data_IF_384980929054
#
_entry.id   IF_384980929054
#
_cell.length_a   1.000
_cell.length_b   1.000
_cell.length_c   1.000
_cell.angle_alpha   90.00
_cell.angle_beta   90.00
_cell.angle_gamma   90.00
#
_symmetry.space_group_name_H-M   'P 1'
#
loop_
_entity.id
_entity.type
_entity.pdbx_description
1 polymer ?
#
# COMPACT_ATOMS: atom_id res chain seq x y z
N UNK A 1 -22.57 -60.56 45.73
CA UNK A 1 -21.48 -60.84 44.51
C UNK A 1 -22.13 -59.76 43.72
N UNK A 2 -21.02 -58.50 43.08
CA UNK A 2 -20.70 -57.66 42.57
C UNK A 2 -19.27 -57.53 42.05
N UNK A 3 -19.34 -57.86 41.03
CA UNK A 3 -17.91 -57.41 40.10
C UNK A 3 -17.91 -56.54 39.77
N UNK A 4 -17.11 -55.91 39.52
CA UNK A 4 -16.57 -54.45 39.11
C UNK A 4 -15.24 -54.71 38.49
N UNK A 5 -15.81 -54.97 36.91
CA UNK A 5 -14.58 -55.24 35.85
C UNK A 5 -13.82 -53.72 35.62
N UNK A 6 -12.83 -53.72 35.90
CA UNK A 6 -12.02 -52.12 35.80
C UNK A 6 -11.84 -52.08 34.40
N UNK A 7 -12.86 -51.43 33.35
CA UNK A 7 -12.29 -50.92 32.04
C UNK A 7 -11.38 -50.07 31.98
N UNK A 8 -9.81 -50.66 31.38
CA UNK A 8 -8.69 -49.56 31.35
C UNK A 8 -9.05 -49.06 30.18
N UNK A 9 -9.72 -47.54 29.95
CA UNK A 9 -9.66 -47.29 28.63
C UNK A 9 -8.30 -46.34 28.36
N UNK A 10 -7.76 -47.36 27.26
CA UNK A 10 -6.39 -46.44 26.69
C UNK A 10 -6.98 -45.52 25.61
N UNK A 11 -6.01 -44.30 26.12
CA UNK A 11 -6.69 -43.12 25.38
C UNK A 11 -5.48 -42.90 24.47
N UNK A 12 -5.74 -43.31 23.12
CA UNK A 12 -4.80 -42.87 21.97
C UNK A 12 -4.67 -41.22 22.09
N UNK A 13 -3.46 -40.73 22.17
CA UNK A 13 -3.40 -39.26 21.90
C UNK A 13 -3.69 -39.20 20.75
N UNK A 14 -4.28 -38.53 19.44
CA UNK A 14 -4.08 -38.10 18.63
C UNK A 14 -3.35 -36.51 18.42
N UNK A 15 -2.36 -36.66 18.54
CA UNK A 15 -1.47 -35.24 17.95
C UNK A 15 -1.98 -34.97 16.68
N UNK A 16 -3.26 -34.12 16.64
CA UNK A 16 -3.24 -33.29 15.92
C UNK A 16 -1.92 -32.39 15.53
N UNK A 17 -1.30 -32.65 14.76
CA UNK A 17 -0.47 -31.22 14.12
C UNK A 17 -1.02 -30.60 13.51
N UNK A 18 -0.89 -29.57 14.40
CA UNK A 18 -1.59 -28.17 13.33
C UNK A 18 -0.72 -28.03 12.47
N UNK A 19 -0.93 -27.72 11.14
CA UNK A 19 -0.08 -27.36 10.48
C UNK A 19 -0.42 -26.03 10.08
N UNK A 20 -0.07 -24.96 10.71
CA UNK A 20 -0.54 -23.37 10.78
C UNK A 20 -0.05 -23.52 9.21
N UNK A 21 -0.84 -23.19 8.59
CA UNK A 21 -0.56 -22.24 7.15
C UNK A 21 0.13 -21.45 7.80
N UNK A 22 1.71 -21.20 7.57
CA UNK A 22 2.45 -20.00 7.63
C UNK A 22 1.97 -19.28 6.90
N UNK A 23 1.53 -17.73 7.52
CA UNK A 23 1.47 -16.52 7.13
C UNK A 23 2.40 -15.94 6.72
N UNK A 24 2.80 -15.65 5.11
CA UNK A 24 4.06 -14.75 4.46
C UNK A 24 3.68 -14.02 3.98
N UNK A 25 5.02 -12.68 4.07
CA UNK A 25 4.62 -11.43 3.17
C UNK A 25 4.40 -10.35 3.97
N UNK A 26 3.66 -9.42 3.32
CA UNK A 26 3.36 -8.38 4.10
C UNK A 26 1.77 -8.63 4.69
N UNK A 27 0.93 -9.13 4.53
CA UNK A 27 -0.20 -9.61 4.83
C UNK A 27 -0.08 -10.33 5.79
N UNK A 28 0.84 -11.17 6.08
CA UNK A 28 1.64 -12.35 6.85
C UNK A 28 2.17 -11.74 8.00
N UNK A 29 2.70 -10.69 8.36
CA UNK A 29 3.58 -10.22 9.37
C UNK A 29 5.33 -10.63 8.72
N UNK A 30 4.86 -10.07 7.77
CA UNK A 30 6.20 -10.63 7.19
C UNK A 30 6.94 -12.00 6.89
N UNK A 31 6.35 -12.46 7.07
CA UNK A 31 6.95 -14.00 7.21
C UNK A 31 7.38 -14.54 6.32
N UNK A 32 8.41 -15.52 6.29
CA UNK A 32 8.99 -16.09 5.11
C UNK A 32 8.32 -18.16 5.03
N UNK A 33 8.36 -18.31 3.89
CA UNK A 33 7.97 -19.91 3.76
C UNK A 33 9.14 -20.50 4.06
N UNK A 34 8.61 -21.58 4.35
CA UNK A 34 9.25 -23.40 4.59
C UNK A 34 10.31 -22.83 2.82
N UNK A 35 11.72 -23.78 3.36
CA UNK A 35 12.04 -23.90 1.85
C UNK A 35 11.48 -24.64 0.53
N UNK A 36 11.47 -24.35 -0.65
CA UNK A 36 10.38 -24.63 -1.85
C UNK A 36 9.67 -23.94 -2.00
N UNK A 37 8.66 -23.45 -0.58
CA UNK A 37 7.42 -23.46 -0.39
C UNK A 37 7.67 -21.76 -0.65
N UNK A 38 6.67 -21.50 -1.91
CA UNK A 38 6.21 -20.04 -2.10
C UNK A 38 5.31 -19.78 -1.58
N UNK A 39 5.75 -17.64 -1.23
CA UNK A 39 4.93 -16.81 -0.98
C UNK A 39 3.61 -16.71 -1.59
N UNK A 40 2.74 -16.71 -1.52
CA UNK A 40 1.50 -16.03 -2.81
C UNK A 40 1.27 -14.53 -2.29
N UNK A 41 1.07 -13.96 -3.52
CA UNK A 41 0.38 -12.33 -3.38
C UNK A 41 -0.43 -12.15 -2.04
N UNK A 42 -1.36 -13.05 -1.68
CA UNK A 42 -2.14 -13.05 -0.41
C UNK A 42 -1.48 -13.75 0.71
N UNK A 43 -0.42 -13.54 0.86
CA UNK A 43 0.31 -13.98 2.36
C UNK A 43 0.10 -15.41 2.81
N UNK A 44 0.01 -16.16 2.17
CA UNK A 44 0.16 -17.94 2.35
C UNK A 44 1.28 -18.32 1.54
N UNK A 45 1.94 -19.30 2.16
CA UNK A 45 2.63 -20.11 2.26
C UNK A 45 1.86 -21.54 1.15
N UNK A 46 2.47 -21.88 -0.02
CA UNK A 46 2.08 -22.87 -0.94
C UNK A 46 3.09 -23.58 -2.14
N UNK A 47 3.33 -24.83 -1.97
CA UNK A 47 3.86 -24.88 -3.56
C UNK A 47 3.25 -25.43 -4.61
N UNK A 48 1.86 -25.38 -4.54
CA UNK A 48 1.05 -25.27 -6.12
C UNK A 48 1.49 -23.79 -7.22
N UNK A 49 0.92 -24.08 -8.29
CA UNK A 49 1.04 -22.81 -9.26
C UNK A 49 0.72 -21.66 -8.92
N UNK A 50 -1.34 -21.77 -7.94
CA UNK A 50 -1.69 -20.82 -7.26
C UNK A 50 -0.33 -19.80 -6.23
N UNK A 51 0.34 -20.82 -5.77
CA UNK A 51 1.18 -20.14 -4.50
C UNK A 51 2.91 -19.52 -5.51
N UNK A 52 3.01 -20.25 -6.62
CA UNK A 52 3.95 -20.33 -7.05
C UNK A 52 4.10 -19.15 -8.75
N UNK A 53 2.84 -19.04 -8.92
CA UNK A 53 2.45 -18.30 -10.22
C UNK A 53 3.49 -16.99 -10.27
N UNK A 54 3.27 -16.21 -11.02
CA UNK A 54 4.11 -15.02 -11.08
C UNK A 54 4.16 -13.79 -10.83
N UNK A 55 3.25 -14.10 -9.70
CA UNK A 55 2.99 -12.61 -8.61
C UNK A 55 3.09 -13.02 -7.14
N UNK A 56 3.92 -14.22 -6.81
CA UNK A 56 3.89 -14.73 -5.87
C UNK A 56 5.49 -14.07 -4.96
N UNK A 57 5.40 -13.87 -4.01
CA UNK A 57 6.75 -13.34 -3.39
C UNK A 57 8.08 -13.46 -3.28
N UNK A 58 8.97 -13.53 -3.80
CA UNK A 58 10.23 -13.95 -3.92
C UNK A 58 10.83 -13.70 -2.62
N UNK A 59 11.18 -12.91 -1.67
CA UNK A 59 11.91 -12.90 -0.69
C UNK A 59 11.13 -13.23 0.79
N UNK A 60 9.68 -13.43 0.70
CA UNK A 60 8.93 -14.47 1.43
C UNK A 60 9.05 -15.78 1.53
N UNK A 61 8.97 -16.06 -0.10
CA UNK A 61 9.47 -17.58 -0.46
C UNK A 61 10.20 -18.13 0.11
N UNK A 62 10.76 -19.66 0.35
CA UNK A 62 11.51 -20.50 1.13
C UNK A 62 12.83 -20.88 0.32
N UNK A 63 13.87 -20.63 0.84
CA UNK A 63 14.88 -21.23 -0.58
C UNK A 63 14.97 -21.79 -1.11
N UNK A 64 15.02 -22.15 -2.31
CA UNK A 64 14.68 -23.44 -3.64
C UNK A 64 13.36 -22.94 -3.83
N UNK A 65 12.16 -22.30 -3.42
CA UNK A 65 11.27 -22.17 -4.16
C UNK A 65 10.71 -22.02 -5.58
N UNK A 66 9.59 -22.62 -5.98
CA UNK A 66 9.61 -22.42 -7.54
C UNK A 66 9.27 -21.11 -7.55
N UNK A 67 9.22 -19.91 -6.89
CA UNK A 67 8.33 -18.67 -7.54
C UNK A 67 9.20 -18.21 -8.28
N UNK A 68 8.64 -18.26 -9.70
CA UNK A 68 9.30 -17.80 -10.79
C UNK A 68 9.39 -16.44 -10.85
N UNK A 69 9.33 -15.33 -9.96
CA UNK A 69 9.79 -14.22 -10.05
C UNK A 69 11.33 -13.87 -10.59
N UNK A 70 11.69 -12.78 -11.74
CA UNK A 70 12.75 -13.21 -12.14
C UNK A 70 13.86 -12.64 -11.27
N UNK A 71 14.50 -13.69 -10.99
CA UNK A 71 15.59 -13.04 -10.04
C UNK A 71 16.29 -11.76 -10.47
N UNK A 72 16.26 -10.75 -9.36
CA UNK A 72 17.02 -9.58 -9.34
C UNK A 72 18.33 -9.49 -8.06
N UNK A 73 18.91 -9.21 -8.59
CA UNK A 73 20.59 -9.56 -7.60
C UNK A 73 20.73 -9.03 -6.20
N UNK A 74 21.63 -9.91 -5.49
CA UNK A 74 22.29 -9.30 -3.98
C UNK A 74 22.89 -8.30 -4.28
N UNK A 75 22.98 -7.17 -3.83
CA UNK A 75 24.30 -6.59 -3.00
C UNK A 75 24.15 -4.90 -3.50
N UNK A 76 24.98 -4.06 -2.81
CA UNK A 76 26.11 -4.38 -1.89
C UNK A 76 25.29 -3.64 -0.81
N UNK A 77 26.36 -3.50 0.73
CA UNK A 77 26.10 -3.09 1.69
C UNK A 77 26.35 -2.08 2.10
N UNK A 78 26.29 -0.62 3.22
CA UNK A 78 26.00 0.53 3.34
C UNK A 78 27.77 0.96 2.99
N UNK A 79 27.75 2.00 1.78
CA UNK A 79 28.66 2.59 1.58
C UNK A 79 28.43 4.58 2.07
N UNK A 80 29.14 4.67 2.48
CA UNK A 80 29.04 6.19 3.36
C UNK A 80 29.44 7.17 2.24
N UNK A 81 28.17 7.40 1.56
CA UNK A 81 28.61 8.99 0.56
C UNK A 81 28.14 10.36 1.55
N UNK A 82 29.56 10.87 1.56
CA UNK A 82 29.24 12.15 1.96
C UNK A 82 28.22 13.30 0.84
N UNK A 83 27.55 14.11 1.21
CA UNK A 83 27.06 14.99 0.55
C UNK A 83 27.46 15.87 0.25
N UNK A 84 27.18 16.91 -1.15
CA UNK A 84 28.44 17.39 -1.35
C UNK A 84 26.98 18.53 -2.33
N UNK A 85 26.94 19.46 -1.15
CA UNK A 85 26.25 20.70 -1.42
C UNK A 85 26.18 21.53 -2.62
N UNK A 86 25.46 21.44 -3.67
CA UNK A 86 25.44 22.36 -4.99
C UNK A 86 24.11 23.28 -4.72
N UNK A 87 24.71 24.57 -4.33
CA UNK A 87 23.34 25.87 -4.89
C UNK A 87 23.90 25.81 -6.26
N UNK A 88 22.81 25.85 -6.84
CA UNK A 88 22.83 27.40 -7.95
C UNK A 88 21.61 28.13 -8.32
N UNK A 89 21.81 28.86 -9.23
CA UNK A 89 21.28 30.26 -9.05
C UNK A 89 19.98 29.94 -10.45
N UNK A 90 19.01 30.65 -9.94
CA UNK A 90 17.73 31.38 -11.02
C UNK A 90 18.56 32.28 -11.83
N UNK A 91 17.73 31.39 -13.19
CA UNK A 91 17.43 32.21 -14.43
C UNK A 91 16.02 32.25 -14.88
N UNK A 92 15.16 33.80 -14.80
CA UNK A 92 13.41 33.22 -14.93
C UNK A 92 13.13 33.43 -16.34
N UNK A 93 12.19 32.64 -16.76
CA UNK A 93 10.72 33.40 -17.56
C UNK A 93 11.14 32.95 -19.70
N UNK A 94 10.35 32.41 -20.17
CA UNK A 94 8.91 32.89 -20.27
C UNK A 94 7.18 32.32 -19.95
N UNK A 95 6.66 32.70 -19.90
CA UNK A 95 4.63 32.95 -19.97
C UNK A 95 4.53 32.03 -20.94
N UNK A 96 3.58 31.10 -21.05
CA UNK A 96 2.23 31.11 -22.40
C UNK A 96 1.26 30.32 -21.89
N UNK A 97 0.08 31.34 -21.69
CA UNK A 97 -1.27 30.95 -21.34
C UNK A 97 -1.90 29.39 -22.27
N UNK A 98 -2.09 28.62 -21.17
CA UNK A 98 -3.17 27.77 -22.04
C UNK A 98 -3.84 27.69 -20.77
N UNK A 99 -5.16 28.08 -20.27
CA UNK A 99 -6.37 27.34 -19.25
C UNK A 99 -5.98 25.95 -19.27
N UNK A 100 -5.32 25.35 -17.51
CA UNK A 100 -5.75 24.19 -17.60
C UNK A 100 -6.75 23.61 -17.29
N UNK A 101 -7.52 22.41 -17.13
CA UNK A 101 -8.26 21.56 -16.62
C UNK A 101 -8.40 22.08 -15.25
N UNK A 102 -9.76 22.55 -14.78
CA UNK A 102 -9.90 22.66 -13.14
C UNK A 102 -8.98 21.60 -12.08
N UNK A 103 -8.05 22.77 -11.55
CA UNK A 103 -7.19 22.33 -10.25
C UNK A 103 -7.75 21.59 -9.35
N UNK A 104 -7.79 20.25 -9.52
CA UNK A 104 -8.54 19.48 -8.50
C UNK A 104 -6.70 19.34 -8.14
N UNK A 105 -6.88 20.66 -6.74
CA UNK A 105 -5.46 20.35 -5.48
C UNK A 105 -6.24 19.04 -4.86
N UNK A 106 -4.76 18.04 -4.55
CA UNK A 106 -5.21 17.03 -3.54
C UNK A 106 -5.07 17.56 -1.92
N UNK A 107 -6.28 17.90 -1.27
CA UNK A 107 -6.72 18.32 0.08
C UNK A 107 -5.02 17.44 0.92
N UNK A 108 -4.61 17.95 1.90
CA UNK A 108 -4.38 17.37 2.95
C UNK A 108 -4.61 17.17 3.80
N UNK A 109 -5.83 15.77 3.51
CA UNK A 109 -6.79 15.10 4.67
C UNK A 109 -6.90 13.74 4.78
N UNK A 110 -5.76 13.38 4.74
CA UNK A 110 -5.02 12.32 5.43
C UNK A 110 -5.68 11.40 6.39
N UNK A 111 -5.79 11.93 7.49
CA UNK A 111 -6.80 11.72 8.04
C UNK A 111 -7.85 12.38 8.99
N UNK A 112 -8.42 11.15 9.35
CA UNK A 112 -9.80 11.32 9.90
C UNK A 112 -10.50 10.98 10.94
N UNK A 113 -11.78 10.89 11.38
CA UNK A 113 -12.48 10.84 12.93
C UNK A 113 -11.94 11.76 13.63
N UNK A 114 -12.93 11.73 15.10
CA UNK A 114 -12.50 12.49 16.11
C UNK A 114 -11.41 13.11 16.37
N UNK A 115 -11.06 14.60 16.93
CA UNK A 115 -10.42 14.68 17.50
C UNK A 115 -9.60 13.57 18.61
N UNK A 116 -8.23 13.79 18.60
CA UNK A 116 -7.60 12.41 19.56
C UNK A 116 -6.42 13.17 19.64
N UNK A 117 -5.54 12.48 20.77
CA UNK A 117 -4.45 13.10 21.30
C UNK A 117 -3.37 12.44 20.23
N UNK A 118 -2.03 12.34 20.14
CA UNK A 118 -1.40 11.88 19.60
C UNK A 118 0.03 11.41 20.43
N UNK A 119 0.91 10.69 19.85
CA UNK A 119 2.03 10.11 20.73
C UNK A 119 2.66 11.42 21.43
N UNK A 120 3.07 12.28 21.02
CA UNK A 120 3.42 13.72 21.38
C UNK A 120 2.66 15.06 22.46
N UNK A 121 1.12 14.17 22.85
CA UNK A 121 0.30 14.74 23.56
C UNK A 121 -0.47 15.70 22.94
N UNK A 122 -0.30 15.86 21.60
CA UNK A 122 -0.96 17.43 20.86
C UNK A 122 -2.62 16.83 20.42
N UNK A 123 -3.42 17.61 20.63
CA UNK A 123 -4.71 17.58 20.27
C UNK A 123 -5.07 17.52 18.54
N UNK A 124 -5.43 16.91 18.35
CA UNK A 124 -5.63 16.62 16.67
C UNK A 124 -7.00 17.62 16.58
N UNK A 125 -7.07 17.97 15.52
CA UNK A 125 -8.41 18.97 15.30
C UNK A 125 -9.43 17.70 14.76
N UNK A 126 -9.14 16.61 15.01
CA UNK A 126 -10.38 15.47 13.65
C UNK A 126 -10.31 16.02 12.15
N UNK A 127 -11.25 15.44 11.58
CA UNK A 127 -11.09 15.46 10.41
C UNK A 127 -11.74 14.50 10.13
N UNK A 128 -12.97 15.07 8.34
CA UNK A 128 -13.67 14.37 7.48
C UNK A 128 -13.21 14.29 5.76
N UNK A 129 -13.63 12.82 5.73
CA UNK A 129 -13.23 12.84 4.46
C UNK A 129 -14.00 13.17 3.39
N UNK A 130 -13.68 14.17 2.37
CA UNK A 130 -14.93 15.06 1.57
C UNK A 130 -14.74 14.12 0.53
N UNK A 131 -14.10 13.36 -0.32
CA UNK A 131 -14.13 12.82 -1.51
C UNK A 131 -13.76 13.51 -2.75
N UNK A 132 -12.80 13.27 -3.32
CA UNK A 132 -12.16 14.13 -4.37
C UNK A 132 -12.08 13.55 -5.61
N UNK A 133 -11.93 13.68 -6.81
CA UNK A 133 -11.90 13.21 -8.23
C UNK A 133 -13.15 12.74 -8.88
N UNK A 134 -12.98 11.77 -9.55
CA UNK A 134 -14.66 11.57 -10.56
C UNK A 134 -15.42 10.91 -9.32
N UNK A 135 -16.49 11.63 -9.64
CA UNK A 135 -17.85 11.26 -8.26
C UNK A 135 -17.50 11.34 -6.99
N UNK A 136 -16.51 12.09 -6.41
CA UNK A 136 -15.64 12.20 -5.14
C UNK A 136 -15.17 10.77 -4.82
N UNK A 137 -15.01 10.08 -5.45
CA UNK A 137 -14.73 8.19 -5.26
C UNK A 137 -12.92 8.64 -4.31
N UNK A 138 -12.25 9.26 -4.67
CA UNK A 138 -11.15 9.17 -4.05
C UNK A 138 -11.14 9.90 -2.97
N UNK A 139 -10.50 9.35 -1.64
CA UNK A 139 -10.31 10.26 -0.11
C UNK A 139 -11.49 9.75 0.76
N UNK A 140 -12.81 9.67 0.22
CA UNK A 140 -14.22 9.35 0.23
C UNK A 140 -14.49 8.92 1.85
N UNK A 141 -13.66 7.41 2.04
CA UNK A 141 -14.50 6.97 3.29
C UNK A 141 -13.32 7.13 4.34
N UNK A 142 -13.96 7.41 5.83
CA UNK A 142 -13.09 7.36 6.97
C UNK A 142 -12.86 6.07 7.43
N UNK A 143 -11.49 5.35 7.00
CA UNK A 143 -10.83 3.96 7.94
C UNK A 143 -11.13 4.02 9.17
N UNK A 144 -11.29 2.82 9.66
CA UNK A 144 -11.35 2.42 11.16
C UNK A 144 -9.75 3.24 11.92
N UNK A 145 -8.95 3.03 11.03
CA UNK A 145 -7.40 3.69 11.26
C UNK A 145 -7.38 5.13 11.11
N UNK A 146 -9.07 5.73 10.66
CA UNK A 146 -8.19 6.96 10.74
C UNK A 146 -7.93 7.95 9.45
N UNK A 147 -7.88 6.85 8.88
CA UNK A 147 -7.12 7.58 7.58
C UNK A 147 -8.27 7.52 6.35
N UNK A 148 -8.56 8.71 5.57
CA UNK A 148 -8.85 8.78 4.31
C UNK A 148 -8.54 8.20 3.36
N UNK A 149 -9.19 7.32 2.57
CA UNK A 149 -8.82 6.54 1.04
C UNK A 149 -10.70 6.30 0.81
N UNK A 150 -10.32 5.61 -0.84
CA UNK A 150 -9.38 5.05 -1.14
C UNK A 150 -8.57 6.08 -2.06
N UNK A 151 -7.16 6.02 -1.98
CA UNK A 151 -6.21 7.45 -2.54
C UNK A 151 -5.94 7.18 -4.22
N UNK A 152 -6.02 6.18 -4.36
CA UNK A 152 -5.85 5.73 -5.97
C UNK A 152 -6.36 4.62 -5.97
N UNK A 153 -6.31 4.23 -7.64
CA UNK A 153 -6.82 2.89 -8.58
C UNK A 153 -6.53 1.53 -7.69
N UNK A 154 -5.14 1.94 -7.21
CA UNK A 154 -4.36 0.26 -6.56
C UNK A 154 -4.60 -0.13 -5.66
N UNK A 155 -5.17 0.74 -4.12
CA UNK A 155 -5.71 0.88 -3.18
C UNK A 155 -7.20 0.12 -3.66
N UNK A 156 -7.43 -0.73 -2.59
CA UNK A 156 -8.68 -1.52 -2.15
C UNK A 156 -9.48 -0.61 -1.63
N UNK A 157 -10.74 -0.29 -1.99
CA UNK A 157 -12.11 0.58 -1.55
C UNK A 157 -12.61 -0.19 -0.19
N UNK A 158 -12.34 -1.38 0.17
CA UNK A 158 -12.63 -2.40 1.29
C UNK A 158 -11.97 -1.53 2.15
N UNK A 159 -10.37 -1.90 2.09
CA UNK A 159 -9.85 -1.28 3.69
C UNK A 159 -10.14 -0.01 3.97
N UNK A 160 -10.91 1.02 3.43
CA UNK A 160 -11.15 2.38 3.58
C UNK A 160 -12.50 2.06 3.99
N UNK A 161 -13.79 1.59 2.79
CA UNK A 161 -14.70 1.69 3.11
C UNK A 161 -15.81 0.52 4.00
N UNK A 162 -15.16 -0.52 4.29
CA UNK A 162 -15.85 -1.81 4.75
C UNK A 162 -15.67 -1.88 6.14
N UNK A 163 -15.40 -2.48 6.50
CA UNK A 163 -15.45 -2.86 8.28
C UNK A 163 -15.19 -1.98 8.50
N UNK A 164 -15.69 -1.29 9.90
CA UNK A 164 -15.05 -0.28 10.90
C UNK A 164 -15.06 0.82 10.17
N UNK A 165 -15.40 1.89 8.78
CA UNK A 165 -15.33 2.95 7.83
C UNK A 165 -16.76 3.52 8.82
N UNK A 166 -15.98 4.49 9.52
CA UNK A 166 -16.57 5.34 10.09
C UNK A 166 -17.14 7.03 9.62
N UNK A 167 -18.58 6.53 9.56
CA UNK A 167 -19.84 6.69 8.57
C UNK A 167 -20.16 8.56 8.94
N UNK A 168 -19.84 8.85 10.31
CA UNK A 168 -19.80 10.35 10.78
C UNK A 168 -18.26 11.35 10.11
N UNK A 169 -17.43 10.52 9.81
CA UNK A 169 -16.53 11.12 8.99
C UNK A 169 -15.91 10.96 7.74
N UNK A 170 -16.76 10.05 7.03
CA UNK A 170 -16.62 9.78 5.74
C UNK A 170 -18.07 9.09 5.36
N UNK A 171 -17.76 8.62 3.62
CA UNK A 171 -18.67 8.07 2.79
C UNK A 171 -18.64 6.15 2.69
N UNK A 172 -19.50 5.86 3.71
CA UNK A 172 -18.78 3.85 3.57
C UNK A 172 -19.84 4.02 2.79
N UNK A 173 -19.01 3.25 1.62
CA UNK A 173 -19.95 2.64 0.56
C UNK A 173 -18.59 1.91 -0.28
N UNK A 174 -18.58 0.80 -0.15
CA UNK A 174 -17.71 -0.60 -1.06
C UNK A 174 -18.25 -0.52 -2.08
N UNK A 175 -19.65 -0.42 -2.36
CA UNK A 175 -20.27 -0.39 -4.40
C UNK A 175 -20.14 0.57 -5.01
N UNK A 176 -19.56 1.64 -4.67
CA UNK A 176 -19.43 2.91 -5.64
C UNK A 176 -18.51 2.54 -6.57
N UNK A 177 -18.66 2.74 -7.69
CA UNK A 177 -17.89 2.25 -9.24
C UNK A 177 -16.53 2.86 -8.86
N UNK A 178 -15.11 1.81 -9.17
CA UNK A 178 -13.88 2.63 -9.52
C UNK A 178 -13.92 3.37 -10.45
N UNK A 179 -13.75 4.52 -10.37
CA UNK A 179 -13.41 5.50 -11.71
C UNK A 179 -12.51 4.83 -13.06
N UNK A 180 -12.91 5.25 -14.15
CA UNK A 180 -11.95 5.12 -15.48
C UNK A 180 -10.64 5.25 -15.30
N UNK A 181 -9.71 4.75 -15.25
CA UNK A 181 -8.35 5.59 -15.47
C UNK A 181 -8.37 5.86 -16.43
N UNK A 182 -7.66 7.15 -16.29
CA UNK A 182 -7.64 8.04 -17.21
C UNK A 182 -7.01 7.64 -18.92
N UNK A 183 -7.65 8.03 -20.32
CA UNK A 183 -6.81 7.45 -20.71
C UNK A 183 -6.36 8.14 -22.22
N UNK A 184 -5.69 9.76 -21.45
CA UNK A 184 -5.01 10.67 -22.05
C UNK A 184 -3.78 10.13 -20.93
N UNK A 185 -2.19 9.83 -21.70
CA UNK A 185 -1.39 9.93 -21.34
C UNK A 185 -1.18 11.21 -19.86
N UNK A 186 -0.72 11.03 -18.67
CA UNK A 186 0.02 12.27 -17.81
C UNK A 186 0.94 13.08 -18.22
N UNK A 187 0.52 14.20 -17.68
CA UNK A 187 1.46 15.56 -17.77
C UNK A 187 2.35 15.02 -16.90
N UNK A 188 4.22 15.25 -17.22
CA UNK A 188 5.00 14.93 -16.57
C UNK A 188 5.51 16.30 -15.87
N UNK A 189 5.29 16.22 -14.63
CA UNK A 189 6.09 17.52 -13.76
C UNK A 189 7.33 17.68 -14.35
N UNK A 190 7.28 19.23 -14.74
CA UNK A 190 8.46 20.05 -14.99
C UNK A 190 9.56 20.23 -13.80
N UNK A 191 8.76 19.85 -12.34
CA UNK A 191 9.59 20.24 -10.97
C UNK A 191 9.38 19.51 -10.12
N UNK A 192 10.61 19.22 -9.27
CA UNK A 192 10.48 17.95 -8.10
C UNK A 192 9.68 18.63 -7.25
N UNK A 193 9.19 17.39 -6.55
CA UNK A 193 7.89 17.18 -6.04
C UNK A 193 6.15 17.57 -6.43
N UNK A 194 5.29 18.17 -5.74
CA UNK A 194 3.96 18.23 -6.13
C UNK A 194 3.20 17.40 -6.31
N UNK A 195 1.95 17.77 -6.81
CA UNK A 195 0.96 16.24 -6.57
C UNK A 195 1.00 15.65 -8.34
N UNK A 196 0.65 14.12 -8.01
CA UNK A 196 0.82 13.36 -8.89
C UNK A 196 -0.48 12.18 -9.19
N UNK A 197 -0.29 11.29 -10.10
CA UNK A 197 -1.46 9.88 -9.85
C UNK A 197 -2.63 10.53 -10.63
N UNK A 198 -3.43 9.47 -10.70
CA UNK A 198 -4.50 9.35 -11.12
C UNK A 198 -5.62 10.75 -11.16
N UNK A 199 -5.32 10.98 -10.10
CA UNK A 199 -6.79 12.34 -9.43
C UNK A 199 -6.20 13.65 -10.19
N UNK A 200 -5.14 13.92 -10.48
CA UNK A 200 -4.69 15.31 -11.44
C UNK A 200 -3.83 14.71 -12.98
N UNK A 201 -3.82 13.55 -13.16
CA UNK A 201 -3.10 12.78 -13.85
C UNK A 201 -1.87 13.20 -14.55
N UNK A 202 -0.91 13.18 -13.06
CA UNK A 202 0.42 14.18 -13.40
C UNK A 202 1.32 13.05 -13.23
N UNK A 203 2.71 12.71 -13.78
CA UNK A 203 3.54 11.85 -13.37
C UNK A 203 4.68 12.90 -12.67
N UNK A 204 5.20 12.33 -11.51
CA UNK A 204 6.26 13.05 -11.22
C UNK A 204 7.71 12.87 -11.75
N UNK A 205 8.30 14.39 -11.30
CA UNK A 205 9.97 14.51 -12.10
C UNK A 205 10.28 13.38 -12.04
N UNK A 206 11.57 12.92 -13.06
CA UNK A 206 12.78 12.02 -13.61
C UNK A 206 13.20 11.39 -12.24
N UNK A 207 13.01 10.73 -11.84
CA UNK A 207 13.72 9.58 -10.63
C UNK A 207 12.94 9.66 -9.52
N UNK A 208 11.61 10.79 -9.68
CA UNK A 208 10.94 10.71 -8.48
C UNK A 208 9.50 9.40 -7.94
N UNK A 209 8.85 9.43 -7.17
CA UNK A 209 8.20 8.31 -7.11
C UNK A 209 6.98 8.98 -7.17
N UNK A 210 5.97 8.88 -7.23
CA UNK A 210 4.20 8.88 -6.61
C UNK A 210 3.98 7.79 -5.85
N UNK A 211 3.77 8.63 -4.48
CA UNK A 211 3.25 7.75 -3.36
C UNK A 211 1.68 7.23 -3.61
N UNK A 212 1.36 6.44 -2.64
CA UNK A 212 0.10 6.11 -2.41
C UNK A 212 -0.78 7.23 -1.84
N UNK A 213 -0.15 8.51 -1.53
CA UNK A 213 -1.07 9.66 -1.40
C UNK A 213 -1.15 10.84 -2.18
N UNK A 214 -0.82 10.37 -3.20
CA UNK A 214 -0.83 11.05 -4.35
C UNK A 214 0.24 12.79 -4.84
N UNK A 215 1.75 12.07 -3.64
CA UNK A 215 2.27 13.38 -3.70
C UNK A 215 3.82 12.78 -4.48
N UNK A 216 4.62 13.74 -5.18
CA UNK A 216 5.94 13.19 -5.77
C UNK A 216 6.88 13.46 -4.68
N UNK A 217 8.21 12.53 -4.64
CA UNK A 217 9.16 12.41 -3.44
C UNK A 217 10.13 11.60 -4.21
N UNK A 218 11.02 11.60 -2.98
CA UNK A 218 12.25 10.18 -3.15
C UNK A 218 12.22 9.70 -1.46
N UNK A 219 12.55 8.22 -1.97
CA UNK A 219 12.71 7.64 -0.54
C UNK A 219 11.56 6.80 -0.35
N UNK A 220 11.44 5.43 0.92
CA UNK A 220 10.50 4.61 1.07
C UNK A 220 9.43 5.00 1.44
N UNK A 221 9.20 6.28 2.06
CA UNK A 221 7.98 6.67 1.91
C UNK A 221 7.08 7.31 0.77
N UNK A 222 7.69 7.46 -0.55
CA UNK A 222 7.29 7.30 -1.94
C UNK A 222 6.97 6.41 -2.58
N UNK A 223 8.48 5.99 -2.72
CA UNK A 223 8.70 4.76 -3.49
C UNK A 223 8.41 3.45 -2.97
N UNK A 224 8.16 3.02 -2.12
CA UNK A 224 8.33 2.14 -1.56
C UNK A 224 6.80 1.32 -1.63
N UNK A 225 6.88 -0.14 -1.99
CA UNK A 225 5.53 -0.73 -1.68
C UNK A 225 4.74 -0.78 -0.81
N UNK A 226 4.93 -0.53 0.13
CA UNK A 226 4.15 -0.90 1.82
C UNK A 226 3.40 0.78 1.44
N UNK A 227 4.34 2.42 0.83
CA UNK A 227 3.36 3.47 0.42
C UNK A 227 2.50 3.41 -0.90
N UNK A 228 2.14 2.31 -1.39
CA UNK A 228 1.11 2.04 -2.33
C UNK A 228 1.82 2.72 -3.57
N UNK A 229 2.99 3.23 -3.56
CA UNK A 229 3.72 3.69 -5.22
C UNK A 229 3.03 3.20 -6.29
N UNK A 230 2.42 5.02 -7.03
CA UNK A 230 1.53 4.67 -8.06
C UNK A 230 2.69 3.92 -9.54
N UNK A 231 3.26 3.52 -10.19
CA UNK A 231 3.80 3.24 -11.32
C UNK A 231 3.67 3.60 -12.58
N UNK A 232 2.35 3.59 -12.49
CA UNK A 232 2.06 4.73 -13.19
C UNK A 232 2.39 6.29 -13.81
N UNK A 233 2.85 6.69 -12.94
CA UNK A 233 3.16 8.31 -12.20
C UNK A 233 4.34 8.45 -11.51
N UNK A 234 4.94 7.75 -11.38
CA UNK A 234 6.20 8.00 -10.76
C UNK A 234 7.57 6.36 -11.66
N UNK A 235 8.68 6.14 -10.36
CA UNK A 235 9.18 5.25 -10.19
C UNK A 235 9.18 4.87 -9.35
N UNK A 236 9.11 3.24 -8.92
CA UNK A 236 8.42 2.82 -7.86
C UNK A 236 9.33 1.36 -7.74
N UNK A 237 9.62 1.24 -6.55
CA UNK A 237 10.51 0.13 -5.70
C UNK A 237 10.37 -0.14 -4.44
#
# INVERSE_FOLDING_TARGET
MFSFTKVLLATLSISTVLVAAQDCGPTGNYGVCEPGWCCSSYGWCGETEVHCDKDCLPDYSGEGSACKGSHVDPGPGPTTHKIKTITKTVTQKPTSTKTPPPAYTIPSIDTCGPPHRNDNGEMSNGGKCVGVGDNGYFYRCCSQHGHCGPKNLEQDAASYCGQGCNPLYGKCDVSKPKPKKPTKKPIWNQWEGGECGPIVNKHCAEGECCSGSNFCGTGEDYCGAANWCQWGYGVCW
#
